data_IF_256051003163
#
_entry.id   IF_256051003163
#
_cell.length_a   1.000
_cell.length_b   1.000
_cell.length_c   1.000
_cell.angle_alpha   90.00
_cell.angle_beta   90.00
_cell.angle_gamma   90.00
#
_symmetry.space_group_name_H-M   'P 1'
#
loop_
_entity.id
_entity.type
_entity.pdbx_description
1 polymer ?
#
# COMPACT_ATOMS: atom_id res chain seq x y z
N UNK A 1 1.83 -15.40 -31.13
CA UNK A 1 1.26 -15.16 -29.59
C UNK A 1 1.39 -16.03 -28.70
N UNK A 2 1.77 -17.56 -28.73
CA UNK A 2 2.38 -18.35 -27.64
C UNK A 2 3.33 -18.17 -27.12
N UNK A 3 4.58 -17.40 -27.48
CA UNK A 3 5.48 -17.15 -27.14
C UNK A 3 5.51 -15.71 -25.99
N UNK A 4 4.89 -14.80 -26.87
CA UNK A 4 3.91 -13.87 -26.08
C UNK A 4 3.23 -14.03 -24.68
N UNK A 5 2.11 -15.16 -24.85
CA UNK A 5 1.97 -15.39 -23.31
C UNK A 5 2.32 -15.95 -22.60
N UNK A 6 3.61 -17.12 -22.93
CA UNK A 6 4.62 -17.45 -22.07
C UNK A 6 5.38 -16.48 -21.74
N UNK A 7 6.09 -15.45 -21.84
CA UNK A 7 7.18 -14.15 -21.54
C UNK A 7 5.52 -13.31 -20.53
N UNK A 8 4.57 -12.90 -20.76
CA UNK A 8 4.03 -12.61 -20.13
C UNK A 8 3.14 -12.87 -18.42
N UNK A 9 3.16 -14.18 -18.54
CA UNK A 9 3.15 -15.38 -17.57
C UNK A 9 4.34 -15.46 -16.38
N UNK A 10 5.43 -15.38 -17.37
CA UNK A 10 6.59 -15.37 -17.00
C UNK A 10 7.09 -14.59 -15.85
N UNK A 11 7.08 -13.07 -16.83
CA UNK A 11 7.10 -11.93 -16.17
C UNK A 11 6.05 -11.36 -15.08
N UNK A 12 4.68 -12.03 -14.76
CA UNK A 12 3.86 -11.48 -13.86
C UNK A 12 3.82 -12.91 -12.49
N UNK A 13 4.45 -13.95 -13.07
CA UNK A 13 4.82 -15.31 -11.84
C UNK A 13 6.12 -15.06 -11.16
N UNK A 14 6.83 -14.77 -11.78
CA UNK A 14 7.91 -14.85 -11.21
C UNK A 14 8.56 -14.00 -10.04
N UNK A 15 8.04 -12.72 -9.85
CA UNK A 15 8.01 -11.31 -8.75
C UNK A 15 7.02 -11.98 -8.02
N UNK A 16 5.98 -12.85 -8.14
CA UNK A 16 5.12 -13.26 -7.29
C UNK A 16 5.72 -14.49 -6.44
N UNK A 17 6.00 -15.74 -7.10
CA UNK A 17 6.31 -16.75 -6.67
C UNK A 17 7.88 -16.75 -5.88
N UNK A 18 8.73 -15.93 -6.76
CA UNK A 18 10.48 -15.76 -6.30
C UNK A 18 10.44 -14.96 -4.98
N UNK A 19 9.22 -14.15 -4.85
CA UNK A 19 9.08 -13.16 -3.44
C UNK A 19 9.33 -14.71 -2.33
N UNK A 20 8.45 -15.37 -2.50
CA UNK A 20 8.30 -16.53 -1.32
C UNK A 20 9.81 -17.58 -1.33
N UNK A 21 10.23 -17.77 -2.43
CA UNK A 21 11.56 -18.35 -2.74
C UNK A 21 12.74 -17.90 -2.37
N UNK A 22 12.63 -16.66 -3.15
CA UNK A 22 14.42 -15.68 -2.67
C UNK A 22 14.11 -14.71 -2.71
N UNK A 23 13.50 -14.04 -1.12
CA UNK A 23 13.13 -13.16 -0.53
C UNK A 23 14.80 -12.25 -1.08
N UNK A 24 15.31 -12.37 -0.73
CA UNK A 24 16.56 -11.91 -0.33
C UNK A 24 17.25 -10.92 -2.16
N UNK A 25 16.82 -11.78 -3.03
CA UNK A 25 17.15 -11.53 -4.70
C UNK A 25 15.85 -10.62 -4.90
N UNK A 26 14.58 -11.31 -5.03
CA UNK A 26 13.31 -10.32 -5.31
C UNK A 26 12.92 -9.32 -4.52
N UNK A 27 13.40 -8.66 -3.48
CA UNK A 27 13.46 -7.92 -2.75
C UNK A 27 14.14 -6.72 -3.10
N UNK A 28 14.94 -6.78 -3.78
CA UNK A 28 15.35 -5.79 -4.81
C UNK A 28 14.32 -5.26 -5.60
N UNK A 29 14.10 -3.98 -4.98
CA UNK A 29 13.50 -2.81 -5.77
C UNK A 29 13.76 -2.67 -6.98
N UNK A 30 15.19 -3.02 -7.58
CA UNK A 30 15.70 -2.78 -9.35
C UNK A 30 14.74 -3.87 -10.06
N UNK A 31 15.09 -5.23 -9.66
CA UNK A 31 14.34 -6.35 -10.51
C UNK A 31 12.56 -6.42 -10.47
N UNK A 32 12.25 -6.17 -9.33
CA UNK A 32 10.77 -5.93 -9.54
C UNK A 32 10.15 -4.79 -10.67
N UNK A 33 11.06 -3.65 -10.39
CA UNK A 33 11.00 -2.50 -11.57
C UNK A 33 11.50 -2.95 -13.15
N UNK A 34 12.05 -3.64 -13.12
CA UNK A 34 12.24 -3.97 -14.86
C UNK A 34 11.49 -5.11 -15.16
N UNK A 35 10.80 -5.68 -14.01
CA UNK A 35 9.85 -7.16 -14.52
C UNK A 35 8.57 -6.02 -14.64
N UNK A 36 7.88 -5.00 -13.88
CA UNK A 36 7.25 -4.45 -14.32
C UNK A 36 6.93 -3.31 -14.81
N UNK A 37 8.15 -2.55 -15.50
CA UNK A 37 8.29 -1.84 -16.28
C UNK A 37 8.17 -3.07 -18.00
N UNK A 38 8.42 -3.70 -17.99
CA UNK A 38 8.03 -5.07 -19.15
C UNK A 38 6.46 -5.34 -19.15
N UNK A 39 5.75 -5.32 -18.37
CA UNK A 39 4.73 -6.32 -18.06
C UNK A 39 3.87 -4.88 -18.71
N UNK A 40 4.07 -4.09 -18.72
CA UNK A 40 3.33 -2.36 -18.84
C UNK A 40 3.82 -1.86 -20.20
N UNK A 41 4.61 -2.35 -20.47
CA UNK A 41 4.59 -2.49 -22.24
C UNK A 41 4.00 -3.87 -22.88
N UNK A 42 4.21 -4.85 -22.59
CA UNK A 42 3.92 -6.36 -23.27
C UNK A 42 2.83 -6.76 -23.11
N UNK A 43 1.73 -6.29 -22.06
CA UNK A 43 0.52 -6.84 -22.04
C UNK A 43 -0.49 -5.38 -22.60
N UNK A 44 -0.08 -4.37 -22.99
CA UNK A 44 -1.02 -4.35 -24.04
C UNK A 44 -0.35 -4.18 -25.16
N UNK A 45 0.74 -4.50 -25.59
CA UNK A 45 1.10 -4.95 -27.09
C UNK A 45 0.27 -6.06 -27.25
N UNK A 46 0.06 -7.24 -26.26
CA UNK A 46 -0.09 -8.62 -26.36
C UNK A 46 -1.88 -8.39 -26.38
N UNK A 47 -2.54 -7.77 -26.05
CA UNK A 47 -3.90 -7.50 -25.66
C UNK A 47 -4.61 -6.76 -27.07
N UNK A 48 -3.85 -5.70 -27.70
CA UNK A 48 -3.87 -4.78 -29.34
C UNK A 48 -4.01 -6.05 -30.21
N UNK A 49 -2.71 -6.87 -30.57
CA UNK A 49 -2.52 -8.09 -31.31
C UNK A 49 -3.59 -8.94 -31.05
N UNK A 50 -3.97 -9.32 -30.00
CA UNK A 50 -5.21 -10.31 -29.65
C UNK A 50 -6.55 -9.38 -30.30
N UNK A 51 -7.00 -8.35 -30.33
CA UNK A 51 -8.11 -7.63 -30.83
C UNK A 51 -8.24 -7.42 -32.04
N UNK A 52 -6.72 -7.36 -32.78
CA UNK A 52 -6.92 -7.22 -33.77
C UNK A 52 -7.10 -9.02 -34.59
N UNK A 53 -6.09 -9.75 -34.29
CA UNK A 53 -6.42 -10.93 -34.90
C UNK A 53 -7.88 -11.66 -34.41
N UNK A 54 -8.31 -11.26 -33.87
CA UNK A 54 -9.97 -11.81 -33.42
C UNK A 54 -10.85 -10.79 -34.25
N UNK A 55 -10.70 -9.75 -34.86
CA UNK A 55 -11.57 -8.85 -35.58
C UNK A 55 -11.86 -9.59 -37.01
N UNK A 56 -10.52 -10.26 -37.23
CA UNK A 56 -10.55 -10.34 -38.83
C UNK A 56 -11.13 -12.35 -39.03
N UNK A 57 -11.19 -12.74 -37.68
CA UNK A 57 -12.22 -14.07 -37.85
C UNK A 57 -13.28 -14.60 -37.85
N UNK A 58 -14.34 -12.96 -37.03
CA UNK A 58 -16.06 -12.87 -36.89
C UNK A 58 -16.60 -13.25 -38.22
N UNK A 59 -16.61 -14.45 -38.34
CA UNK A 59 -18.11 -14.86 -38.71
C UNK A 59 -18.95 -14.90 -37.81
N UNK A 60 -20.10 -14.02 -37.46
CA UNK A 60 -21.13 -14.29 -36.66
C UNK A 60 -21.04 -14.96 -35.43
N UNK A 61 -21.15 -14.31 -34.33
CA UNK A 61 -20.97 -14.44 -32.72
C UNK A 61 -20.61 -13.66 -31.96
N UNK A 62 -20.71 -13.49 -30.60
CA UNK A 62 -20.60 -12.90 -29.88
C UNK A 62 -19.50 -14.42 -28.50
N UNK A 63 -18.53 -14.45 -29.18
CA UNK A 63 -17.66 -15.12 -28.45
C UNK A 63 -16.37 -14.29 -28.21
N UNK A 64 -16.43 -13.67 -27.01
CA UNK A 64 -14.79 -12.98 -26.67
C UNK A 64 -13.65 -13.96 -26.86
N UNK A 65 -12.62 -14.12 -27.04
CA UNK A 65 -11.81 -15.56 -27.38
C UNK A 65 -10.79 -15.44 -25.96
N UNK A 66 -10.82 -16.44 -25.37
CA UNK A 66 -10.38 -16.70 -24.12
C UNK A 66 -8.75 -16.13 -24.11
N UNK A 67 -8.54 -15.84 -25.54
CA UNK A 67 -6.76 -15.21 -25.09
C UNK A 67 -7.02 -13.51 -24.62
N UNK A 68 -8.18 -13.47 -25.07
CA UNK A 68 -8.26 -12.06 -25.36
C UNK A 68 -8.42 -11.12 -23.87
N UNK A 69 -9.42 -11.96 -22.87
CA UNK A 69 -9.59 -12.06 -21.83
C UNK A 69 -8.07 -12.24 -20.64
N UNK A 70 -7.33 -13.67 -20.97
CA UNK A 70 -6.57 -14.18 -20.49
C UNK A 70 -5.34 -12.62 -20.17
N UNK A 71 -4.85 -11.73 -21.32
CA UNK A 71 -4.06 -9.80 -21.73
C UNK A 71 -4.67 -9.20 -19.68
N UNK A 72 -6.32 -8.99 -20.68
CA UNK A 72 -7.30 -8.30 -19.64
C UNK A 72 -7.21 -8.44 -18.26
N UNK A 73 -7.03 -9.44 -17.88
CA UNK A 73 -7.56 -10.62 -16.40
C UNK A 73 -5.91 -10.34 -15.87
N UNK A 74 -4.82 -10.33 -16.79
CA UNK A 74 -3.56 -10.04 -16.42
C UNK A 74 -3.33 -8.89 -15.85
N UNK A 75 -3.81 -8.13 -16.83
CA UNK A 75 -3.20 -6.71 -16.66
C UNK A 75 -4.43 -6.06 -15.07
N UNK A 76 -5.54 -6.47 -14.94
CA UNK A 76 -6.34 -6.44 -14.16
C UNK A 76 -5.92 -7.09 -12.58
N UNK A 77 -5.21 -8.11 -12.80
CA UNK A 77 -4.44 -8.66 -11.40
C UNK A 77 -3.27 -7.68 -10.98
N UNK A 78 -2.44 -7.61 -12.24
CA UNK A 78 -1.60 -6.31 -11.86
C UNK A 78 -1.82 -5.55 -11.08
N UNK A 79 -2.42 -4.76 -12.04
CA UNK A 79 -3.26 -3.51 -10.65
C UNK A 79 -3.75 -3.79 -9.63
N UNK A 80 -4.52 -5.18 -9.01
CA UNK A 80 -5.07 -5.16 -8.63
C UNK A 80 -4.28 -5.56 -7.34
N UNK A 81 -3.33 -6.00 -7.67
CA UNK A 81 -2.12 -6.68 -6.20
C UNK A 81 -1.44 -5.14 -5.77
N UNK A 82 -1.11 -4.34 -7.10
CA UNK A 82 -0.76 -2.83 -6.28
C UNK A 82 -1.72 -2.14 -5.52
N UNK A 83 -3.01 -2.34 -5.96
CA UNK A 83 -3.99 -1.60 -5.31
C UNK A 83 -4.02 -2.44 -3.96
N UNK A 84 -4.83 -3.28 -3.73
CA UNK A 84 -4.32 -4.54 -2.49
C UNK A 84 -2.92 -3.76 -1.59
N UNK A 85 -2.03 -3.75 -2.03
CA UNK A 85 -0.61 -3.20 -1.20
C UNK A 85 -1.11 -2.13 -0.81
N UNK A 86 -1.76 -1.29 -1.59
CA UNK A 86 -1.80 0.13 -1.20
C UNK A 86 -2.58 0.19 0.09
N UNK A 87 -3.98 -0.34 0.01
CA UNK A 87 -5.18 -1.02 1.25
C UNK A 87 -4.54 -1.58 2.39
N UNK A 88 -3.66 -2.61 2.20
CA UNK A 88 -3.25 -3.60 3.15
C UNK A 88 -2.24 -2.42 4.45
N UNK A 89 -1.14 -1.15 3.77
CA UNK A 89 -0.71 -0.70 4.39
C UNK A 89 -1.26 0.25 5.17
N UNK A 90 -2.74 0.65 4.48
CA UNK A 90 -3.21 1.93 5.04
C UNK A 90 -4.32 1.59 5.92
N UNK A 91 -4.82 0.11 5.97
CA UNK A 91 -5.02 -0.87 7.19
C UNK A 91 -3.55 -0.86 8.15
N UNK A 92 -2.69 -1.21 8.10
CA UNK A 92 -1.59 -1.30 9.08
C UNK A 92 -1.71 -0.08 9.58
N UNK A 93 -1.42 1.23 9.20
CA UNK A 93 -1.13 2.36 9.57
C UNK A 93 -2.39 3.11 10.21
N UNK A 94 -3.61 2.70 9.84
CA UNK A 94 -4.78 2.85 11.13
C UNK A 94 -4.63 2.35 11.95
N UNK A 95 -4.39 0.83 11.78
CA UNK A 95 -4.43 0.18 13.18
C UNK A 95 -3.43 0.90 13.85
N UNK A 96 -1.89 1.49 13.77
CA UNK A 96 -1.26 1.85 14.28
C UNK A 96 -1.36 2.89 15.05
N UNK A 97 -2.32 3.78 13.92
CA UNK A 97 -2.49 5.29 14.87
C UNK A 97 -3.18 5.19 15.83
N UNK A 98 -4.44 4.22 15.09
CA UNK A 98 -5.78 4.37 16.44
C UNK A 98 -5.44 3.47 17.55
N UNK A 99 -4.23 2.51 17.65
CA UNK A 99 -3.72 1.75 18.58
C UNK A 99 -2.83 2.85 19.13
N UNK A 100 -2.18 3.41 19.42
CA UNK A 100 -1.74 4.39 19.84
C UNK A 100 -2.52 6.16 20.06
N UNK A 101 -3.46 6.27 19.45
CA UNK A 101 -4.78 7.38 20.43
C UNK A 101 -4.93 6.48 21.37
N UNK A 102 -4.38 6.87 22.96
CA UNK A 102 -5.21 6.78 24.02
C UNK A 102 -6.65 6.15 23.82
N UNK A 103 -7.35 5.81 24.77
CA UNK A 103 -8.30 5.50 24.71
C UNK A 103 -9.19 6.42 24.98
N UNK A 104 -8.34 7.49 26.47
CA UNK A 104 -8.82 8.41 26.84
C UNK A 104 -8.39 9.48 26.10
N UNK A 105 -9.32 10.15 25.70
CA UNK A 105 -8.79 11.58 25.69
C UNK A 105 -7.99 12.54 26.64
N UNK A 106 -7.01 12.84 25.68
CA UNK A 106 -5.52 13.54 26.48
C UNK A 106 -7.10 14.75 27.63
N UNK A 107 -7.40 15.45 27.18
CA UNK A 107 -8.32 16.34 28.39
C UNK A 107 -8.75 15.54 29.81
N UNK A 108 -9.21 14.23 29.34
CA UNK A 108 -9.92 13.83 30.15
C UNK A 108 -8.73 12.84 31.44
N UNK A 109 -7.49 12.81 30.99
CA UNK A 109 -6.57 12.03 31.62
C UNK A 109 -6.05 13.11 32.24
N UNK A 110 -5.74 14.30 31.91
CA UNK A 110 -5.45 16.15 33.00
C UNK A 110 -6.51 15.94 33.63
N UNK A 111 -7.58 15.93 33.51
CA UNK A 111 -9.17 16.43 34.17
C UNK A 111 -8.99 15.24 35.67
N UNK A 112 -8.91 14.07 35.07
CA UNK A 112 -9.08 13.16 36.31
C UNK A 112 -7.78 12.93 37.63
N UNK A 113 -7.21 14.21 37.09
CA UNK A 113 -5.60 14.43 38.24
C UNK A 113 -6.22 15.44 39.47
N UNK A 114 -7.51 15.92 39.12
CA UNK A 114 -8.18 17.21 39.80
C UNK A 114 -9.16 16.75 40.36
N UNK A 115 -9.85 15.57 40.17
CA UNK A 115 -10.80 15.00 40.70
C UNK A 115 -10.98 14.64 42.09
N UNK A 116 -11.90 14.83 43.08
CA UNK A 116 -11.90 14.13 44.76
C UNK A 116 -11.62 12.96 44.16
N UNK A 117 -10.94 12.25 43.75
CA UNK A 117 -10.55 10.60 44.23
C UNK A 117 -9.51 10.25 45.18
N UNK A 118 -9.35 8.96 45.46
CA UNK A 118 -8.26 8.74 46.51
C UNK A 118 -7.03 9.56 46.01
N UNK A 119 -5.87 9.94 47.32
CA UNK A 119 -4.53 10.30 46.55
C UNK A 119 -4.12 9.05 45.45
N UNK A 120 -4.07 8.21 46.28
CA UNK A 120 -3.04 6.86 45.02
C UNK A 120 -3.94 6.61 43.87
N UNK A 121 -5.25 6.91 43.78
CA UNK A 121 -5.90 7.10 42.10
C UNK A 121 -5.38 8.10 41.67
N UNK A 122 -5.33 9.53 42.06
CA UNK A 122 -4.95 10.86 41.30
C UNK A 122 -3.17 10.67 41.00
N UNK A 123 -2.39 9.92 41.93
CA UNK A 123 -1.13 9.72 41.74
C UNK A 123 -0.64 8.72 40.79
N UNK A 124 -1.67 7.69 40.74
CA UNK A 124 -1.69 6.59 39.28
C UNK A 124 -2.07 7.27 38.19
N UNK A 125 -2.44 8.38 38.18
CA UNK A 125 -2.86 8.89 36.62
C UNK A 125 -1.94 9.74 36.56
N UNK A 126 -1.04 10.82 37.69
CA UNK A 126 0.04 11.23 36.98
C UNK A 126 1.02 10.50 36.64
N UNK A 127 1.03 9.12 37.05
CA UNK A 127 2.43 8.42 36.72
C UNK A 127 2.13 8.07 35.45
N UNK A 128 0.94 7.61 35.12
CA UNK A 128 0.52 7.37 33.32
C UNK A 128 0.92 8.37 32.46
N UNK A 129 0.59 9.76 33.04
CA UNK A 129 0.87 10.94 31.87
C UNK A 129 2.22 10.84 31.58
N UNK A 130 2.98 11.08 33.12
CA UNK A 130 4.28 10.83 33.13
C UNK A 130 5.29 9.56 32.04
N UNK A 131 4.32 8.47 32.00
CA UNK A 131 5.06 7.54 31.42
C UNK A 131 4.87 7.70 29.79
N UNK A 132 3.25 8.23 29.70
CA UNK A 132 2.96 8.80 28.20
C UNK A 132 3.82 9.59 27.64
N UNK A 133 3.62 11.08 28.36
CA UNK A 133 4.19 12.11 28.00
C UNK A 133 5.33 12.81 28.35
N UNK A 134 5.92 11.80 29.44
CA UNK A 134 7.23 12.71 29.77
C UNK A 134 7.09 13.92 30.91
N UNK A 135 5.62 14.66 30.92
CA UNK A 135 5.57 15.63 31.94
C UNK A 135 5.55 15.53 33.33
N UNK A 136 5.74 16.10 33.90
CA UNK A 136 5.78 16.29 35.48
C UNK A 136 4.07 16.52 35.58
N UNK A 137 3.16 16.08 36.46
CA UNK A 137 1.55 17.03 36.52
C UNK A 137 1.56 17.37 38.24
N UNK A 138 0.60 18.14 38.06
CA UNK A 138 0.24 18.05 39.89
C UNK A 138 -1.13 17.53 39.75
N UNK A 139 -0.91 17.01 41.03
CA UNK A 139 -2.40 16.20 41.54
C UNK A 139 -2.67 16.22 42.32
N UNK A 140 -3.86 16.17 43.65
CA UNK A 140 -4.77 16.23 44.54
C UNK A 140 -4.40 15.52 45.56
N UNK A 141 -3.78 15.93 46.89
CA UNK A 141 -3.85 15.31 48.23
C UNK A 141 -5.21 15.50 48.95
N UNK A 142 -5.06 14.12 49.67
CA UNK A 142 -6.67 14.02 50.57
C UNK A 142 -6.55 15.03 51.64
N UNK A 143 -5.39 15.55 51.71
CA UNK A 143 -5.46 17.08 52.78
C UNK A 143 -5.56 18.54 52.07
N UNK A 144 -6.29 18.07 50.76
CA UNK A 144 -6.79 19.42 50.18
C UNK A 144 -5.92 20.35 49.65
N UNK A 145 -4.44 19.86 49.89
CA UNK A 145 -3.14 20.54 48.75
C UNK A 145 -2.99 19.72 47.38
N UNK A 146 -2.76 20.65 46.63
CA UNK A 146 -1.96 20.03 45.62
C UNK A 146 0.16 19.58 45.94
N UNK A 147 0.02 18.75 44.63
CA UNK A 147 1.90 18.23 44.96
C UNK A 147 2.20 18.01 43.82
N UNK A 148 3.48 17.90 42.76
CA UNK A 148 3.80 17.48 41.87
C UNK A 148 4.70 15.86 41.44
N UNK A 149 4.02 15.35 41.05
CA UNK A 149 4.71 13.59 40.59
C UNK A 149 6.12 13.85 40.48
N UNK A 150 6.60 13.42 41.26
CA UNK A 150 7.77 12.72 41.47
C UNK A 150 8.54 11.62 40.75
N UNK A 151 9.48 11.36 39.38
CA UNK A 151 9.23 10.47 38.66
C UNK A 151 10.28 9.57 39.38
N UNK A 152 10.13 8.14 39.30
CA UNK A 152 10.99 6.90 40.08
C UNK A 152 12.04 6.86 38.60
N UNK A 153 12.97 5.93 39.07
CA UNK A 153 13.95 5.62 37.63
C UNK A 153 13.09 4.60 36.78
N UNK A 154 12.05 4.02 37.80
CA UNK A 154 11.40 3.15 36.70
C UNK A 154 9.86 3.49 35.89
N UNK A 155 10.00 4.52 36.10
CA UNK A 155 8.94 5.66 35.36
C UNK A 155 9.89 6.53 34.27
N UNK A 156 10.78 6.88 34.51
CA UNK A 156 12.16 7.84 33.56
C UNK A 156 12.53 6.39 32.23
N UNK A 157 12.70 5.15 33.23
CA UNK A 157 12.86 4.16 31.61
C UNK A 157 11.75 3.60 31.38
N UNK A 158 10.18 3.53 31.73
CA UNK A 158 9.31 3.17 31.15
C UNK A 158 8.73 4.62 29.76
N UNK A 159 8.93 5.51 30.36
CA UNK A 159 8.70 6.88 29.20
C UNK A 159 9.82 6.46 28.27
N UNK A 160 11.37 6.51 28.41
CA UNK A 160 12.33 5.97 27.62
C UNK A 160 11.73 4.81 26.23
N UNK A 161 11.56 4.00 26.64
CA UNK A 161 10.96 3.23 26.45
C UNK A 161 9.46 2.93 25.01
N UNK A 162 8.33 3.88 25.63
CA UNK A 162 7.54 4.36 24.96
C UNK A 162 7.94 5.64 24.13
N UNK A 163 8.25 6.53 24.10
CA UNK A 163 9.11 7.25 23.55
C UNK A 163 9.88 6.59 22.45
N UNK A 164 10.70 5.32 22.45
CA UNK A 164 11.54 4.91 21.49
C UNK A 164 10.73 3.93 20.74
N UNK A 165 9.01 3.61 21.56
CA UNK A 165 8.48 2.83 20.56
C UNK A 165 7.61 4.20 19.71
N UNK A 166 7.28 5.08 20.04
CA UNK A 166 6.35 6.17 19.31
C UNK A 166 7.18 6.28 18.18
N UNK A 167 8.29 6.74 18.12
CA UNK A 167 9.50 7.31 17.44
C UNK A 167 9.66 6.12 16.18
N UNK A 168 9.50 4.97 16.78
CA UNK A 168 9.91 3.74 15.34
C UNK A 168 8.17 3.67 14.62
N UNK A 169 7.28 3.78 15.62
CA UNK A 169 5.99 3.86 14.70
C UNK A 169 5.72 4.95 13.97
N UNK A 170 6.31 6.07 14.49
CA UNK A 170 6.04 7.36 13.82
C UNK A 170 6.44 7.13 12.10
N UNK A 171 7.99 6.67 12.36
CA UNK A 171 8.68 6.00 11.16
C UNK A 171 8.31 4.86 10.05
N UNK A 172 7.60 4.02 10.83
CA UNK A 172 7.26 2.88 10.18
C UNK A 172 5.61 3.94 9.24
N UNK A 173 5.07 4.64 10.02
CA UNK A 173 3.36 5.24 9.44
C UNK A 173 4.38 6.21 8.45
N UNK A 174 5.55 6.86 8.55
CA UNK A 174 5.71 7.48 7.57
C UNK A 174 6.17 6.79 6.08
N UNK A 175 6.66 5.99 6.49
CA UNK A 175 6.92 4.50 5.06
C UNK A 175 6.01 4.14 5.02
N UNK A 176 5.26 3.64 5.56
CA UNK A 176 4.27 2.67 4.76
C UNK A 176 2.86 3.97 4.28
N UNK A 177 2.85 5.05 4.60
CA UNK A 177 2.08 6.06 3.93
C UNK A 177 2.86 6.68 2.57
N UNK A 178 4.33 6.54 2.32
CA UNK A 178 4.69 7.10 1.27
C UNK A 178 5.43 5.71 0.15
N UNK A 179 4.74 4.87 0.97
CA UNK A 179 4.88 3.16 0.06
C UNK A 179 3.34 3.25 -0.40
N UNK A 180 2.43 3.32 0.29
CA UNK A 180 0.77 3.35 -0.23
C UNK A 180 0.78 4.69 -1.49
N UNK A 181 1.44 5.74 -1.13
CA UNK A 181 1.04 6.62 -2.15
C UNK A 181 2.13 6.03 -3.40
N UNK A 182 3.24 6.35 -3.64
CA UNK A 182 3.70 5.13 -4.71
C UNK A 182 3.24 4.32 -5.24
N UNK A 183 2.14 3.50 -4.75
CA UNK A 183 1.68 2.31 -5.57
C UNK A 183 0.62 2.37 -5.82
N UNK A 184 -0.35 3.61 -5.10
CA UNK A 184 -1.05 4.33 -6.03
C UNK A 184 -0.58 5.02 -7.43
N UNK A 185 0.69 6.03 -7.27
CA UNK A 185 0.68 6.30 -8.51
C UNK A 185 1.33 5.40 -9.40
N UNK A 186 2.11 4.10 -9.02
CA UNK A 186 2.20 2.72 -9.90
C UNK A 186 0.95 2.47 -10.50
N UNK A 187 -0.23 2.54 -9.61
CA UNK A 187 -1.63 2.03 -10.23
C UNK A 187 -2.35 2.75 -11.71
N UNK A 188 -1.91 4.10 -11.27
CA UNK A 188 -2.49 4.70 -12.22
C UNK A 188 -2.03 5.19 -13.48
N UNK A 189 -0.15 5.43 -13.33
CA UNK A 189 0.41 4.95 -14.56
C UNK A 189 0.61 4.00 -15.25
N UNK A 190 0.17 2.57 -14.96
CA UNK A 190 0.06 1.46 -15.41
C UNK A 190 -1.19 1.14 -16.45
N UNK A 191 -2.35 1.84 -15.83
CA UNK A 191 -3.17 2.43 -16.54
C UNK A 191 -3.45 3.10 -17.52
N UNK A 192 -2.58 4.14 -17.72
CA UNK A 192 -2.14 5.35 -18.38
C UNK A 192 -1.27 4.90 -19.65
N UNK A 193 -0.38 4.38 -19.44
CA UNK A 193 0.88 3.39 -20.51
C UNK A 193 0.04 2.05 -20.97
N UNK A 194 -1.11 1.73 -20.33
CA UNK A 194 -1.90 0.78 -20.86
C UNK A 194 -2.70 1.19 -22.03
N UNK A 195 -3.24 1.98 -21.59
CA UNK A 195 -4.38 2.64 -22.72
C UNK A 195 -3.36 3.55 -23.66
N UNK A 196 -2.57 4.04 -23.45
CA UNK A 196 -1.78 4.89 -24.32
C UNK A 196 -1.03 3.92 -25.57
N UNK A 197 -0.61 2.79 -24.99
CA UNK A 197 -0.05 1.86 -25.91
C UNK A 197 -0.56 0.69 -26.40
N UNK A 198 -2.09 0.31 -25.83
CA UNK A 198 -3.00 -0.71 -26.63
C UNK A 198 -3.51 0.50 -27.84
N UNK A 199 -3.83 1.42 -27.37
CA UNK A 199 -4.57 2.47 -28.74
C UNK A 199 -3.52 2.88 -29.58
N UNK A 200 -2.61 3.33 -29.62
CA UNK A 200 -1.16 3.51 -30.45
C UNK A 200 -0.97 2.27 -31.33
N UNK A 201 -0.87 0.78 -30.58
CA UNK A 201 -0.74 -0.46 -31.49
C UNK A 201 -2.02 -0.94 -32.01
N UNK A 202 -3.05 -0.34 -31.48
CA UNK A 202 -4.27 -0.73 -32.44
C UNK A 202 -4.44 -0.19 -33.53
N UNK A 203 -3.94 1.03 -33.50
CA UNK A 203 -4.05 2.33 -34.77
C UNK A 203 -3.14 1.76 -35.48
N UNK A 204 -1.70 1.69 -35.36
CA UNK A 204 -0.52 1.04 -36.12
C UNK A 204 -1.27 -0.30 -37.00
N UNK A 205 -1.81 -1.37 -36.32
CA UNK A 205 -2.25 -2.66 -36.80
C UNK A 205 -3.47 -2.29 -37.41
N UNK A 206 -4.34 -1.58 -37.87
CA UNK A 206 -5.55 -1.26 -38.55
C UNK A 206 -4.63 -0.74 -39.65
N UNK A 207 -3.99 0.23 -39.82
CA UNK A 207 -3.57 0.93 -40.30
C UNK A 207 -2.56 -0.04 -41.33
N UNK A 208 -1.95 -0.79 -40.80
CA UNK A 208 -1.04 -2.12 -41.67
C UNK A 208 -2.47 -2.76 -42.45
N UNK A 209 -3.31 -3.27 -42.03
CA UNK A 209 -4.23 -4.13 -42.40
C UNK A 209 -5.13 -3.40 -43.46
N UNK A 210 -5.36 -2.04 -43.19
CA UNK A 210 -6.09 -0.97 -44.34
C UNK A 210 -4.95 -0.97 -45.76
N UNK A 211 -4.03 -0.98 -45.34
CA UNK A 211 -3.14 -0.78 -46.40
C UNK A 211 -2.51 -2.14 -47.68
N UNK A 212 -2.96 -3.33 -46.96
CA UNK A 212 -2.92 -4.87 -47.75
C UNK A 212 -4.34 -5.11 -48.70
N UNK A 213 -5.35 -4.35 -47.69
CA UNK A 213 -6.65 -4.38 -48.69
C UNK A 213 -6.68 -3.46 -50.03
N UNK A 214 -5.84 -2.28 -49.69
CA UNK A 214 -5.61 -1.29 -50.90
C UNK A 214 -4.73 -1.90 -51.83
N UNK A 215 -4.23 -2.61 -51.75
CA UNK A 215 -2.93 -3.17 -52.92
C UNK A 215 -3.50 -4.70 -53.50
N UNK A 216 -3.93 -5.01 -52.57
CA UNK A 216 -4.88 -6.44 -53.44
C UNK A 216 -6.18 -6.23 -54.37
N UNK A 217 -6.77 -4.85 -54.07
CA UNK A 217 -7.90 -4.50 -54.85
C UNK A 217 -6.99 -3.17 -55.96
#
# INVERSE_FOLDING_TARGET
MKYLTIICNILFYIPLIGQYIFPILISNWIINWIMFALLSVLLPLAYSKSLVSHSTEIKVGIQLPKKLNGFLVLFCLSVGLHVFSSQSLIYVDNILNNGFESQFNEAQLFEKTYVDNAEEDNKFVAQAIYIDYGVAVQFKLNSGGYTIFEPSSSDIESYKENEAINLKVKNLNKFNTEQSKLAMYFSLFQIFIFLLIAQMNLYWLNRKANKKINKDT
#
